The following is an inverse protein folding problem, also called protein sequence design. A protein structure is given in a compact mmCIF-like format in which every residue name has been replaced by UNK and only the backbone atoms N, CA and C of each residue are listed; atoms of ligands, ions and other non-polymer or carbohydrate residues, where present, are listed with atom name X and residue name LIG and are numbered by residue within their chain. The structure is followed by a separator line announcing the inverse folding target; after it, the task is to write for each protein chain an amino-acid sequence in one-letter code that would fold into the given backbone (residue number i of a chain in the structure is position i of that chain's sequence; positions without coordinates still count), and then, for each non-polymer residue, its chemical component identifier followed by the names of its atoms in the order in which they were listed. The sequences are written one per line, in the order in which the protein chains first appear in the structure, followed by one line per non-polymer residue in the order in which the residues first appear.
data_IF_133294087217
#
_entry.id   IF_133294087217
#
_cell.length_a   1.000
_cell.length_b   1.000
_cell.length_c   1.000
_cell.angle_alpha   90.00
_cell.angle_beta   90.00
_cell.angle_gamma   90.00
#
_symmetry.space_group_name_H-M   'P 1'
#
loop_
_entity.id
_entity.type
_entity.pdbx_description
1 polymer ?
#
# COMPACT_ATOMS: atom_id res chain seq x y z
N UNK A 1 18.78 -4.25 -7.42
CA UNK A 1 17.29 -4.71 -7.81
C UNK A 1 16.57 -5.74 -6.70
N UNK A 2 15.65 -4.64 -5.30
CA UNK A 2 15.31 -5.63 -4.80
C UNK A 2 14.41 -6.92 -4.78
N UNK A 3 14.89 -7.99 -4.41
CA UNK A 3 14.23 -9.53 -5.05
C UNK A 3 12.55 -9.12 -4.71
N UNK A 4 12.05 -8.40 -3.70
CA UNK A 4 10.34 -8.25 -3.00
C UNK A 4 9.97 -7.31 -4.31
N UNK A 5 10.81 -5.94 -5.13
CA UNK A 5 10.82 -5.36 -5.85
C UNK A 5 10.27 -5.96 -7.02
N UNK A 6 11.09 -6.98 -7.52
CA UNK A 6 10.69 -7.49 -8.81
C UNK A 6 9.57 -8.63 -8.84
N UNK A 7 9.67 -9.22 -7.76
CA UNK A 7 8.14 -10.13 -7.07
C UNK A 7 7.21 -9.68 -7.19
N UNK A 8 7.03 -8.09 -6.69
CA UNK A 8 5.89 -7.14 -6.63
C UNK A 8 5.37 -7.09 -7.97
N UNK A 9 6.44 -6.30 -8.91
CA UNK A 9 6.39 -5.66 -9.83
C UNK A 9 5.30 -6.41 -11.18
N UNK A 10 6.13 -8.32 -11.11
CA UNK A 10 5.88 -9.36 -11.71
C UNK A 10 4.36 -9.76 -11.08
N UNK A 11 4.05 -9.61 -10.13
CA UNK A 11 3.14 -10.02 -9.92
C UNK A 11 1.83 -9.06 -10.03
N UNK A 12 1.72 -7.92 -9.80
CA UNK A 12 0.58 -7.11 -9.83
C UNK A 12 -0.36 -6.56 -10.99
N UNK A 13 0.79 -7.10 -12.24
CA UNK A 13 0.03 -7.51 -13.46
C UNK A 13 -0.78 -8.35 -13.64
N UNK A 14 -0.90 -9.48 -12.52
CA UNK A 14 -1.43 -10.49 -12.74
C UNK A 14 -3.14 -10.28 -11.71
N UNK A 15 -4.00 -10.90 -12.34
CA UNK A 15 -5.41 -10.70 -11.59
C UNK A 15 -5.53 -12.06 -11.15
N UNK A 16 -5.99 -12.24 -9.87
CA UNK A 16 -6.57 -13.12 -9.15
C UNK A 16 -8.03 -12.99 -9.10
N UNK A 17 -8.16 -14.18 -8.08
CA UNK A 17 -9.81 -14.44 -7.39
C UNK A 17 -10.22 -13.00 -7.61
N UNK A 18 -10.25 -12.15 -6.68
CA UNK A 18 -10.85 -10.92 -6.66
C UNK A 18 -10.80 -9.62 -7.35
N UNK A 19 -10.66 -10.22 -8.60
CA UNK A 19 -11.00 -9.98 -10.13
C UNK A 19 -11.47 -10.69 -10.32
N UNK A 20 -12.36 -11.54 -10.16
CA UNK A 20 -13.30 -12.76 -10.84
C UNK A 20 -12.69 -13.34 -11.97
N UNK A 21 -11.83 -14.28 -11.38
CA UNK A 21 -10.78 -15.32 -12.02
C UNK A 21 -10.53 -16.26 -11.06
N UNK A 22 -9.63 -17.35 -11.57
CA UNK A 22 -9.66 -18.33 -10.98
C UNK A 22 -8.29 -18.23 -9.62
N UNK A 23 -8.56 -18.43 -8.47
CA UNK A 23 -7.88 -18.64 -7.24
C UNK A 23 -6.54 -18.45 -8.06
N UNK A 24 -5.46 -17.70 -7.41
CA UNK A 24 -4.03 -17.89 -7.25
C UNK A 24 -3.25 -17.89 -6.00
N UNK A 25 -2.85 -18.98 -5.37
CA UNK A 25 -2.32 -18.89 -3.67
C UNK A 25 -1.43 -17.68 -4.12
N UNK A 26 -0.41 -18.40 -4.98
CA UNK A 26 1.09 -17.00 -4.92
C UNK A 26 0.59 -15.47 -5.07
N UNK A 27 -0.65 -15.02 -5.28
CA UNK A 27 -1.27 -13.61 -5.54
C UNK A 27 -2.01 -13.54 -4.43
N UNK A 28 -2.97 -14.50 -4.20
CA UNK A 28 -4.32 -14.39 -2.94
C UNK A 28 -4.21 -14.62 -2.03
N UNK A 29 -3.31 -15.57 -1.50
CA UNK A 29 -3.14 -16.08 -0.51
C UNK A 29 -2.19 -15.35 0.67
N UNK A 30 -3.00 -15.13 2.13
CA UNK A 30 -2.14 -14.87 2.80
C UNK A 30 -1.07 -15.51 3.20
N UNK A 31 0.51 -14.58 3.24
CA UNK A 31 1.55 -15.44 3.12
C UNK A 31 2.30 -15.95 1.63
N UNK A 32 1.37 -15.24 0.47
CA UNK A 32 1.72 -15.54 -1.01
C UNK A 32 2.55 -14.86 -1.65
N UNK A 33 3.07 -14.95 -2.54
CA UNK A 33 4.49 -14.03 -2.85
C UNK A 33 4.27 -12.98 -2.96
N UNK A 34 3.15 -12.23 -3.15
CA UNK A 34 2.68 -11.06 -3.61
C UNK A 34 2.69 -10.23 -2.14
N UNK A 35 2.14 -11.13 -1.29
CA UNK A 35 1.97 -10.75 0.13
C UNK A 35 3.02 -10.01 1.15
N UNK A 36 3.89 -11.39 0.83
CA UNK A 36 5.55 -11.10 1.10
C UNK A 36 6.41 -9.94 0.52
N UNK A 37 6.15 -10.00 -0.63
CA UNK A 37 6.78 -8.85 -1.16
C UNK A 37 6.34 -7.67 -0.65
N UNK A 38 5.17 -7.45 -0.38
CA UNK A 38 3.99 -6.01 -0.16
C UNK A 38 4.63 -5.58 0.90
N UNK A 39 4.70 -6.46 2.10
CA UNK A 39 5.48 -6.59 3.73
C UNK A 39 6.78 -6.36 3.67
N UNK A 40 7.20 -6.67 2.66
CA UNK A 40 8.86 -6.60 2.61
C UNK A 40 9.23 -4.80 2.49
N UNK A 41 7.91 -4.20 0.98
CA UNK A 41 8.65 -3.27 0.29
C UNK A 41 8.01 -2.26 1.10
N UNK A 42 6.70 -3.06 2.05
CA UNK A 42 6.21 -1.19 2.90
C UNK A 42 7.29 -1.09 4.50
N UNK A 43 7.58 -2.70 4.79
CA UNK A 43 8.73 -2.06 6.07
C UNK A 43 9.87 -1.22 5.62
N UNK A 44 10.45 -1.16 4.38
CA UNK A 44 11.57 -1.01 3.77
C UNK A 44 11.16 1.20 3.17
N UNK A 45 9.93 0.92 2.54
CA UNK A 45 9.81 1.84 2.05
C UNK A 45 9.38 2.98 2.92
N UNK A 46 7.91 2.54 3.76
CA UNK A 46 7.35 3.23 5.01
C UNK A 46 7.83 4.04 6.13
N UNK A 47 8.93 4.11 5.84
CA UNK A 47 9.64 4.70 6.86
C UNK A 47 9.62 6.42 6.68
N UNK A 48 8.97 6.86 7.87
CA UNK A 48 8.97 8.34 7.51
C UNK A 48 10.35 9.38 7.06
N UNK A 49 10.23 9.93 6.14
CA UNK A 49 10.91 10.84 5.29
C UNK A 49 11.47 10.11 3.85
N UNK A 50 11.29 8.53 3.79
CA UNK A 50 11.67 8.40 2.50
C UNK A 50 10.72 9.04 1.10
N UNK A 51 11.71 9.24 0.11
CA UNK A 51 11.30 9.77 -0.73
C UNK A 51 10.19 8.87 -1.88
N UNK A 52 8.76 9.59 -2.25
CA UNK A 52 7.94 9.04 -2.98
C UNK A 52 8.31 8.98 -4.62
N UNK A 53 9.66 9.23 -4.91
CA UNK A 53 10.06 8.85 -5.86
C UNK A 53 10.89 7.07 -5.80
N UNK A 54 11.24 6.31 -4.61
CA UNK A 54 11.99 5.72 -4.44
C UNK A 54 10.69 4.42 -4.19
N UNK A 55 9.71 4.72 -3.94
CA UNK A 55 8.29 3.81 -3.93
C UNK A 55 8.13 3.32 -5.12
N UNK A 56 7.37 4.75 -5.88
CA UNK A 56 7.54 4.68 -7.94
C UNK A 56 8.68 3.97 -8.11
N UNK A 57 10.00 3.86 -7.82
CA UNK A 57 10.80 3.17 -8.52
C UNK A 57 10.41 1.64 -8.36
N UNK A 58 10.36 1.61 -6.89
CA UNK A 58 10.77 0.09 -6.68
C UNK A 58 9.18 -0.72 -6.50
N UNK A 59 7.89 -0.53 -6.54
CA UNK A 59 6.53 -0.50 -6.46
C UNK A 59 5.79 -0.46 -7.71
N UNK A 60 6.58 0.73 -8.55
CA UNK A 60 5.96 1.49 -9.46
C UNK A 60 4.62 2.24 -9.31
N UNK A 61 4.11 2.31 -10.08
CA UNK A 61 2.76 3.50 -9.88
C UNK A 61 1.80 3.06 -8.88
N UNK A 62 1.33 4.15 -7.77
CA UNK A 62 0.34 3.52 -7.21
C UNK A 62 -1.49 3.13 -7.71
N UNK A 63 -1.90 2.47 -7.14
CA UNK A 63 -3.22 1.92 -7.99
C UNK A 63 -4.08 3.39 -8.05
N UNK A 64 -4.34 3.93 -7.04
CA UNK A 64 -5.03 5.36 -6.24
C UNK A 64 -4.23 6.29 -5.90
N UNK A 65 -4.49 7.56 -6.17
CA UNK A 65 -3.82 8.63 -5.27
C UNK A 65 -5.18 9.37 -4.97
N UNK A 66 -5.12 8.90 -3.34
CA UNK A 66 -6.03 10.44 -2.66
C UNK A 66 -5.96 11.32 -2.20
N UNK A 67 -6.65 12.62 -2.46
CA UNK A 67 -6.19 14.30 -1.38
C UNK A 67 -6.57 13.98 -0.13
N UNK A 68 -7.47 13.14 0.30
CA UNK A 68 -8.49 12.78 1.48
C UNK A 68 -8.50 11.65 1.84
N UNK A 69 -8.67 10.86 3.17
CA UNK A 69 -8.69 9.73 3.45
C UNK A 69 -10.41 9.62 3.51
N UNK A 70 -10.67 8.25 3.30
CA UNK A 70 -12.46 8.19 3.92
C UNK A 70 -12.24 8.15 5.23
N UNK A 71 -13.78 7.50 5.76
CA UNK A 71 -13.61 7.68 7.07
C UNK A 71 -13.10 6.26 7.68
N UNK A 72 -12.93 5.48 6.56
CA UNK A 72 -12.68 3.76 7.06
C UNK A 72 -11.22 4.23 7.44
N UNK A 73 -10.38 4.69 6.18
CA UNK A 73 -8.53 4.68 6.46
C UNK A 73 -8.56 6.52 7.18
N UNK A 74 -9.74 6.82 7.47
CA UNK A 74 -9.26 7.90 8.80
C UNK A 74 -9.17 7.09 10.31
N UNK A 75 -10.05 6.25 10.18
CA UNK A 75 -10.13 5.58 11.32
C UNK A 75 -9.19 4.82 11.50
N UNK A 76 -8.10 4.70 10.28
CA UNK A 76 -7.21 3.44 10.21
C UNK A 76 -5.68 4.52 11.04
N UNK A 77 -5.52 5.68 10.03
CA UNK A 77 -4.59 6.34 10.93
C UNK A 77 -5.14 7.25 12.20
N UNK A 78 -5.96 7.28 12.68
CA UNK A 78 -6.35 7.64 14.12
C UNK A 78 -6.15 6.51 14.83
N UNK A 79 -6.52 4.51 14.75
CA UNK A 79 -5.91 3.66 15.73
C UNK A 79 -5.22 3.76 16.28
N UNK A 80 -3.59 4.75 16.65
CA UNK A 80 -2.81 4.47 17.48
C UNK A 80 -2.58 6.04 17.81
N UNK A 81 -3.28 7.01 17.44
CA UNK A 81 -3.38 8.76 17.71
C UNK A 81 -4.89 9.22 17.30
N UNK A 82 -5.71 9.47 18.48
CA UNK A 82 -6.92 9.54 18.32
C UNK A 82 -7.04 11.29 17.76
N UNK A 83 -5.96 11.91 18.57
CA UNK A 83 -5.60 13.32 17.96
C UNK A 83 -5.18 14.06 16.61
N UNK A 84 -4.89 12.20 15.55
CA UNK A 84 -3.86 12.46 14.39
C UNK A 84 -5.14 13.58 13.41
N UNK A 85 -4.58 14.84 13.30
CA UNK A 85 -4.75 15.48 11.91
C UNK A 85 -4.43 15.12 10.69
N UNK A 86 -5.00 14.67 9.49
CA UNK A 86 -4.35 13.96 8.34
C UNK A 86 -4.12 15.69 7.73
N UNK A 87 -2.93 15.78 7.24
CA UNK A 87 -2.26 16.88 7.26
C UNK A 87 -2.94 17.28 5.84
N UNK A 88 -3.43 18.82 5.33
CA UNK A 88 -4.11 19.53 4.69
C UNK A 88 -3.61 18.81 3.08
N UNK A 89 -1.93 19.24 2.98
CA UNK A 89 -1.52 18.98 1.86
C UNK A 89 -1.32 17.79 1.46
N UNK A 90 -1.03 16.57 2.18
CA UNK A 90 -0.81 15.09 2.43
C UNK A 90 -1.33 14.60 1.24
N UNK A 91 -0.93 13.49 0.16
CA UNK A 91 -1.67 12.76 -0.34
C UNK A 91 -1.40 11.39 0.36
N UNK A 92 -2.51 10.52 -0.51
CA UNK A 92 -2.67 8.89 0.30
C UNK A 92 -2.42 7.99 -0.88
N UNK A 93 -1.22 7.50 -1.55
CA UNK A 93 -1.26 5.98 -2.40
C UNK A 93 -1.50 4.92 -2.06
N UNK A 94 -1.95 4.68 -2.56
CA UNK A 94 -2.89 3.24 -2.41
C UNK A 94 -1.81 2.10 -3.59
N UNK A 95 -2.05 0.97 -3.22
CA UNK A 95 -1.15 -0.22 -3.48
C UNK A 95 -1.86 -1.31 -3.07
N UNK A 96 -2.68 -1.79 -4.14
CA UNK A 96 -3.96 -2.82 -3.20
C UNK A 96 -2.91 -4.24 -3.72
N UNK A 97 -3.56 -5.38 -3.00
CA UNK A 97 -2.80 -6.41 -3.09
C UNK A 97 -4.29 -7.56 -3.31
N UNK A 98 -5.54 -7.50 -2.82
CA UNK A 98 -6.49 -8.42 -3.04
C UNK A 98 -7.50 -7.49 -3.28
N UNK A 99 -7.39 -6.39 -4.38
CA UNK A 99 -8.60 -5.20 -4.84
C UNK A 99 -8.51 -4.13 -3.94
N UNK A 100 -9.39 -3.41 -3.75
CA UNK A 100 -9.80 -2.78 -2.63
C UNK A 100 -9.81 -3.47 -1.28
N UNK A 101 -10.09 -4.97 -1.02
CA UNK A 101 -10.33 -5.33 0.29
C UNK A 101 -8.98 -5.38 1.15
N UNK A 102 -7.82 -5.36 0.48
CA UNK A 102 -6.61 -5.34 1.46
C UNK A 102 -5.26 -4.55 0.62
N UNK A 103 -4.53 -3.92 1.07
CA UNK A 103 -4.08 -2.95 0.40
C UNK A 103 -2.95 -2.39 1.58
N UNK A 104 -1.87 -1.49 0.93
CA UNK A 104 -0.96 -0.80 1.61
C UNK A 104 -1.47 0.39 0.80
N UNK A 105 -1.03 1.20 2.11
CA UNK A 105 -0.97 2.78 1.50
C UNK A 105 0.03 3.38 2.19
N UNK A 106 0.26 4.53 1.69
CA UNK A 106 1.14 5.19 1.81
C UNK A 106 0.78 7.26 2.06
N UNK A 107 0.89 7.64 2.97
CA UNK A 107 0.85 9.04 3.49
C UNK A 107 2.33 9.94 3.18
N UNK A 108 1.63 10.55 1.85
CA UNK A 108 2.73 11.14 1.40
C UNK A 108 2.21 12.59 1.74
N UNK A 109 3.59 13.63 2.17
CA UNK A 109 3.88 15.07 2.02
C UNK A 109 3.56 15.93 1.18
N UNK A 110 3.47 17.42 1.05
CA UNK A 110 3.78 17.66 0.01
C UNK A 110 5.06 17.76 -1.07
N UNK A 111 5.90 17.62 0.02
CA UNK A 111 7.56 17.36 -0.35
C UNK A 111 8.01 16.04 -0.96
N UNK A 112 6.97 15.51 -1.17
CA UNK A 112 7.08 14.14 -1.81
C UNK A 112 7.78 13.11 -0.79
N UNK A 113 7.87 12.92 0.56
CA UNK A 113 8.02 12.59 1.13
C UNK A 113 7.25 11.60 2.25
N UNK A 114 7.27 10.51 2.50
CA UNK A 114 6.87 9.48 3.79
C UNK A 114 6.87 10.21 4.83
N UNK A 115 4.90 9.84 5.22
CA UNK A 115 4.62 10.42 6.53
C UNK A 115 4.75 9.43 7.57
N UNK A 116 3.91 8.33 6.94
CA UNK A 116 3.68 6.97 7.76
C UNK A 116 3.16 6.09 6.66
N UNK A 117 3.17 4.86 6.80
CA UNK A 117 2.26 3.98 5.69
C UNK A 117 1.97 2.71 6.97
N UNK A 118 0.85 2.40 6.71
CA UNK A 118 0.05 0.84 7.05
C UNK A 118 -0.03 -0.44 5.72
N UNK A 119 -0.71 -1.41 6.23
CA UNK A 119 -1.82 -2.48 5.86
C UNK A 119 -2.66 -1.94 6.33
N UNK A 120 -4.12 -1.92 5.01
CA UNK A 120 -5.55 -1.97 5.50
C UNK A 120 -5.52 -3.22 5.49
N UNK A 121 -6.42 -4.35 6.06
CA UNK A 121 -7.34 -4.93 5.93
C UNK A 121 -8.75 -5.07 6.50
N UNK A 122 -9.71 -5.57 5.96
CA UNK A 122 -11.43 -5.31 5.75
C UNK A 122 -11.69 -5.91 6.74
N UNK A 123 -10.71 -7.32 7.24
CA UNK A 123 -11.04 -8.30 7.99
C UNK A 123 -12.04 -9.08 7.44
N UNK A 124 -12.95 -9.09 6.68
CA UNK A 124 -14.24 -9.90 5.87
C UNK A 124 -14.39 -11.01 5.91
#
# INVERSE_FOLDING_TARGET
MLIASSEYIRSKHHRGHWYNKEHRPSIDDYGGNRHKAMIELQEHLGRPGTMANEIEHLMGPPTQILDQPDATLLAALKRNNENYKYPDDAKIWIYEWRGNHDYVYFLISKDKKVIQSAWYYSFE
#
